data_IF_121958104236
#
_entry.id   IF_121958104236
#
_cell.length_a   1.000
_cell.length_b   1.000
_cell.length_c   1.000
_cell.angle_alpha   90.00
_cell.angle_beta   90.00
_cell.angle_gamma   90.00
#
_symmetry.space_group_name_H-M   'P 1'
#
loop_
_entity.id
_entity.type
_entity.pdbx_description
1 polymer ?
#
# COMPACT_ATOMS: atom_id res chain seq x y z
N UNK A 1 -3.33 -0.97 20.30
CA UNK A 1 -2.66 -1.96 20.25
C UNK A 1 -2.10 -2.15 21.33
N UNK A 2 -2.12 -3.39 22.14
CA UNK A 2 -1.55 -3.60 23.55
C UNK A 2 -0.52 -3.85 23.78
N UNK A 3 0.91 -3.66 24.50
CA UNK A 3 2.37 -3.94 24.41
C UNK A 3 2.49 -5.17 24.04
N UNK A 4 3.02 -5.76 23.22
CA UNK A 4 3.41 -7.05 22.46
C UNK A 4 2.10 -7.37 21.78
N UNK A 5 1.51 -6.95 21.49
CA UNK A 5 0.42 -7.55 20.39
C UNK A 5 1.83 -7.97 19.14
N UNK A 6 0.67 -8.95 18.45
CA UNK A 6 1.37 -9.11 17.00
C UNK A 6 0.90 -9.77 16.12
N UNK A 7 1.56 -8.64 15.19
CA UNK A 7 0.52 -8.02 13.89
C UNK A 7 1.35 -8.14 12.53
N UNK A 8 0.62 -8.05 12.11
CA UNK A 8 0.71 -8.72 10.34
C UNK A 8 0.52 -7.26 9.44
N UNK A 9 2.07 -7.07 8.22
CA UNK A 9 2.08 -5.60 7.53
C UNK A 9 1.49 -6.21 6.42
N UNK A 10 0.62 -5.31 5.99
CA UNK A 10 -0.19 -5.55 4.75
C UNK A 10 0.55 -4.46 3.35
N UNK A 11 0.19 -4.41 1.93
CA UNK A 11 0.43 -3.80 1.50
C UNK A 11 1.67 -3.00 1.48
N UNK A 12 2.55 -3.24 -0.36
CA UNK A 12 3.80 -2.68 -0.60
C UNK A 12 4.01 -1.19 0.14
N UNK A 13 3.29 -0.81 0.24
CA UNK A 13 3.79 0.85 1.35
C UNK A 13 4.11 0.37 2.53
N UNK A 14 3.76 -1.28 3.40
CA UNK A 14 4.41 -1.23 4.37
C UNK A 14 5.68 -1.36 4.25
N UNK A 15 6.40 -1.64 3.34
CA UNK A 15 8.11 -2.29 3.22
C UNK A 15 8.71 -1.16 2.66
N UNK A 16 8.01 -0.07 1.88
CA UNK A 16 8.04 1.05 1.26
C UNK A 16 7.48 2.04 1.80
N UNK A 17 7.94 2.38 2.72
CA UNK A 17 7.07 4.13 3.18
C UNK A 17 7.24 5.08 2.35
N UNK A 18 6.11 5.92 2.26
CA UNK A 18 7.19 7.41 1.46
C UNK A 18 7.10 8.28 2.90
N UNK A 19 8.40 9.02 2.98
CA UNK A 19 8.90 10.45 4.05
C UNK A 19 8.67 11.39 3.31
N UNK A 20 8.29 11.70 2.19
CA UNK A 20 8.50 12.94 1.53
C UNK A 20 8.21 12.76 -0.14
N UNK A 21 7.59 13.94 -0.47
CA UNK A 21 7.00 14.49 -1.38
C UNK A 21 8.41 13.72 -3.07
N UNK A 22 8.71 13.75 -3.94
CA UNK A 22 9.52 13.98 -4.47
C UNK A 22 9.90 15.85 -5.48
N UNK A 23 10.87 16.03 -6.27
CA UNK A 23 11.35 17.08 -6.34
C UNK A 23 12.02 17.86 -4.87
N UNK A 24 11.72 18.70 -4.91
CA UNK A 24 11.86 20.07 -3.47
C UNK A 24 11.17 19.01 -2.64
N UNK A 25 10.59 18.45 -2.43
CA UNK A 25 9.67 17.62 -1.24
C UNK A 25 10.91 16.43 -0.83
N UNK A 26 11.53 16.07 -1.44
CA UNK A 26 12.35 14.99 -0.99
C UNK A 26 13.07 14.86 0.06
N UNK A 27 13.23 13.96 1.02
CA UNK A 27 13.76 14.09 2.24
C UNK A 27 14.99 13.11 2.23
N UNK A 28 16.43 13.11 3.03
CA UNK A 28 17.52 12.72 3.06
C UNK A 28 16.40 10.92 4.47
N UNK A 29 16.36 9.50 4.08
CA UNK A 29 15.70 8.95 4.35
C UNK A 29 16.73 8.00 5.42
N UNK A 30 18.25 8.17 5.07
CA UNK A 30 19.25 7.09 5.00
C UNK A 30 18.78 6.60 6.75
N UNK A 31 18.49 7.44 7.52
CA UNK A 31 18.16 7.24 9.00
C UNK A 31 16.87 7.60 9.42
N UNK A 32 15.76 7.13 8.76
CA UNK A 32 14.61 6.82 8.82
C UNK A 32 14.26 5.44 9.35
N UNK A 33 13.80 4.91 10.11
CA UNK A 33 13.54 3.76 10.72
C UNK A 33 12.45 3.37 9.68
N UNK A 34 12.35 2.44 9.17
CA UNK A 34 10.85 1.58 8.88
C UNK A 34 9.99 1.19 9.60
N UNK A 35 8.48 0.74 9.33
CA UNK A 35 7.82 0.45 9.74
C UNK A 35 7.43 -0.54 11.34
N UNK A 36 8.43 -1.51 10.34
CA UNK A 36 8.72 -2.66 10.97
C UNK A 36 9.40 -2.11 12.61
N UNK A 37 10.78 -1.86 12.48
CA UNK A 37 11.31 -1.30 13.10
C UNK A 37 10.96 -0.08 13.62
N UNK A 38 10.27 0.44 13.68
CA UNK A 38 9.26 1.77 14.63
C UNK A 38 8.56 0.65 15.74
N UNK A 39 7.33 -0.32 14.86
CA UNK A 39 6.26 -0.62 15.77
C UNK A 39 7.49 -2.24 16.53
N UNK A 40 8.59 -2.16 16.56
CA UNK A 40 9.17 -3.13 17.12
C UNK A 40 9.91 -2.44 18.59
N UNK A 41 9.94 -1.34 18.09
CA UNK A 41 11.05 -0.32 19.69
C UNK A 41 9.96 0.17 20.20
N UNK A 42 8.79 -0.33 20.14
CA UNK A 42 7.29 0.18 21.15
C UNK A 42 7.01 -1.30 21.59
N UNK A 43 7.96 -2.61 21.10
CA UNK A 43 7.57 -3.60 21.99
C UNK A 43 6.43 -4.48 21.11
N UNK A 44 6.23 -4.16 19.69
CA UNK A 44 5.09 -5.12 18.80
C UNK A 44 5.96 -6.26 18.25
N UNK A 45 5.04 -7.60 18.21
CA UNK A 45 6.20 -8.20 16.84
C UNK A 45 5.28 -8.12 15.71
N UNK A 46 6.13 -7.92 14.33
CA UNK A 46 5.91 -8.22 13.43
C UNK A 46 5.80 -9.51 12.49
N UNK A 47 5.14 -9.72 11.59
CA UNK A 47 5.20 -10.86 11.02
C UNK A 47 6.45 -11.07 10.23
N UNK A 48 7.36 -11.71 10.71
CA UNK A 48 8.42 -11.58 9.99
C UNK A 48 8.31 -12.49 8.39
N UNK A 49 7.57 -13.34 8.64
CA UNK A 49 7.33 -14.55 6.77
C UNK A 49 6.95 -13.38 5.96
N UNK A 50 5.36 -12.75 6.23
CA UNK A 50 5.20 -12.01 5.58
C UNK A 50 6.13 -10.08 5.40
N UNK A 51 6.71 -9.91 5.91
CA UNK A 51 7.66 -9.04 5.72
C UNK A 51 9.07 -9.29 5.30
N UNK A 52 9.27 -10.41 5.18
CA UNK A 52 10.21 -11.23 3.96
C UNK A 52 9.57 -11.02 2.40
N UNK A 53 8.39 -11.99 2.62
CA UNK A 53 7.62 -11.94 1.80
C UNK A 53 7.97 -10.81 0.64
N UNK A 54 7.18 -10.00 1.27
CA UNK A 54 7.04 -8.28 0.65
C UNK A 54 8.66 -7.68 0.33
N UNK A 55 9.08 -8.15 1.18
CA UNK A 55 11.07 -7.44 0.64
C UNK A 55 11.66 -8.19 -0.24
N UNK A 56 11.10 -9.03 -0.88
CA UNK A 56 11.52 -10.29 -1.55
C UNK A 56 11.81 -9.72 -2.95
N UNK A 57 13.30 -10.19 -3.68
CA UNK A 57 13.51 -9.13 -5.03
C UNK A 57 12.53 -9.66 -5.74
N UNK A 58 11.70 -10.39 -6.06
CA UNK A 58 10.21 -10.95 -6.37
C UNK A 58 9.15 -9.90 -6.55
N UNK A 59 8.80 -9.59 -5.12
CA UNK A 59 7.68 -8.58 -5.30
C UNK A 59 8.05 -7.32 -5.01
N UNK A 60 9.42 -7.15 -4.68
CA UNK A 60 9.86 -5.44 -4.85
C UNK A 60 10.57 -5.30 -7.03
N UNK A 61 10.50 -6.11 -7.28
CA UNK A 61 10.62 -5.97 -8.94
C UNK A 61 9.68 -6.01 -9.18
N UNK A 62 8.33 -6.92 -9.03
CA UNK A 62 6.51 -7.06 -9.38
C UNK A 62 5.78 -6.15 -9.45
N UNK A 63 5.80 -5.75 -8.08
CA UNK A 63 4.82 -5.25 -7.19
C UNK A 63 5.17 -3.59 -6.61
N UNK A 64 6.34 -3.21 -6.87
CA UNK A 64 6.86 -1.70 -6.37
C UNK A 64 5.78 -0.11 -6.45
N UNK A 65 5.50 0.33 -5.98
CA UNK A 65 5.23 1.98 -6.32
C UNK A 65 5.95 2.07 -7.64
N UNK A 66 5.50 2.67 -8.64
CA UNK A 66 6.08 3.24 -9.72
C UNK A 66 6.33 5.10 -9.13
N UNK A 67 7.28 5.68 -9.12
CA UNK A 67 7.59 7.19 -8.82
C UNK A 67 8.45 7.39 -9.63
N UNK A 68 8.44 9.03 -10.84
CA UNK A 68 9.17 9.24 -11.60
C UNK A 68 10.34 10.31 -10.90
N UNK A 69 11.27 10.13 -11.47
CA UNK A 69 12.93 10.09 -10.66
C UNK A 69 12.87 11.64 -11.32
N UNK A 70 12.18 11.81 -12.05
CA UNK A 70 12.42 13.67 -12.14
C UNK A 70 11.03 14.06 -12.79
N UNK A 71 11.14 15.58 -12.95
CA UNK A 71 10.23 16.52 -13.89
C UNK A 71 10.69 15.56 -15.35
N UNK A 72 11.53 15.91 -15.93
CA UNK A 72 11.68 15.20 -17.56
C UNK A 72 11.11 13.99 -17.79
N UNK A 73 11.17 13.21 -16.74
CA UNK A 73 10.65 11.90 -17.08
C UNK A 73 8.93 11.93 -17.25
N UNK A 74 8.26 12.70 -16.39
CA UNK A 74 7.27 12.89 -16.54
C UNK A 74 6.36 13.54 -17.52
N UNK A 75 7.46 14.79 -18.06
CA UNK A 75 7.19 15.25 -19.28
C UNK A 75 7.57 15.29 -20.43
N UNK A 76 8.22 13.67 -20.70
CA UNK A 76 8.42 13.39 -21.90
C UNK A 76 7.72 11.96 -21.72
N UNK A 77 6.09 12.07 -20.92
CA UNK A 77 5.49 10.59 -20.61
C UNK A 77 6.57 9.35 -20.44
N UNK A 78 7.69 8.97 -19.84
CA UNK A 78 8.60 8.13 -20.02
C UNK A 78 7.98 7.18 -18.43
N UNK A 79 7.65 7.98 -17.63
CA UNK A 79 7.00 7.62 -16.00
C UNK A 79 6.01 8.04 -15.74
N UNK A 80 5.06 7.76 -14.97
CA UNK A 80 3.96 8.22 -14.30
C UNK A 80 4.01 7.48 -12.73
N UNK A 81 2.94 8.23 -11.92
CA UNK A 81 3.02 7.35 -10.85
C UNK A 81 2.04 6.17 -10.68
N UNK A 82 2.26 5.34 -10.53
CA UNK A 82 1.68 4.17 -10.32
C UNK A 82 1.63 3.29 -8.71
N UNK A 83 0.84 3.13 -8.66
CA UNK A 83 0.00 2.22 -7.26
C UNK A 83 1.34 0.67 -7.01
N UNK A 84 0.96 -0.26 -8.72
CA UNK A 84 1.11 -1.53 -8.81
C UNK A 84 1.45 -2.07 -7.23
N UNK A 85 -0.09 -2.83 -7.01
CA UNK A 85 0.22 -3.31 -5.12
C UNK A 85 0.01 -4.47 -6.12
N UNK A 86 0.59 -5.63 -4.88
CA UNK A 86 0.22 -6.93 -5.48
C UNK A 86 -1.05 -7.61 -4.85
N UNK A 87 -1.40 -8.58 -5.81
CA UNK A 87 -2.54 -9.61 -6.00
C UNK A 87 -2.96 -10.12 -4.61
N UNK A 88 -3.64 -10.51 -4.05
CA UNK A 88 -3.96 -11.14 -2.97
C UNK A 88 -3.11 -12.91 -3.10
N UNK A 89 -3.47 -13.19 -4.40
CA UNK A 89 -2.58 -14.58 -4.56
C UNK A 89 -0.94 -14.69 -4.56
N UNK A 90 -0.43 -13.82 -4.42
CA UNK A 90 1.18 -13.38 -4.52
C UNK A 90 1.61 -13.28 -2.96
N UNK A 91 0.45 -13.84 -1.87
CA UNK A 91 0.46 -13.58 -0.41
C UNK A 91 0.63 -14.86 0.25
N UNK A 92 0.40 -15.92 -0.96
CA UNK A 92 -0.24 -17.64 -0.57
C UNK A 92 1.28 -18.21 0.80
N UNK A 93 2.26 -17.86 -0.11
CA UNK A 93 3.21 -18.62 0.92
C UNK A 93 3.37 -18.10 2.29
N UNK A 94 2.91 -16.88 2.71
CA UNK A 94 2.46 -16.19 3.79
C UNK A 94 1.52 -17.00 5.24
N UNK A 95 0.19 -16.81 4.23
CA UNK A 95 -1.02 -17.02 4.55
C UNK A 95 -0.99 -17.87 6.16
N UNK A 96 -0.31 -19.27 6.38
CA UNK A 96 0.16 -19.99 7.59
C UNK A 96 0.73 -19.43 8.42
N UNK A 97 0.93 -18.18 8.10
CA UNK A 97 1.58 -17.26 9.78
C UNK A 97 0.27 -16.18 9.93
N UNK A 98 -0.40 -15.58 9.66
CA UNK A 98 -1.61 -14.86 9.43
C UNK A 98 -2.06 -15.32 11.32
N UNK A 99 -2.74 -16.35 11.26
CA UNK A 99 -3.20 -16.41 12.66
C UNK A 99 -2.33 -16.24 13.95
N UNK A 100 -0.99 -16.56 13.45
CA UNK A 100 -0.28 -16.69 14.99
C UNK A 100 -0.18 -14.97 15.59
N UNK A 101 0.03 -14.03 13.90
CA UNK A 101 0.08 -12.38 14.34
C UNK A 101 -1.64 -11.61 14.21
N UNK A 102 -2.17 -12.81 14.25
CA UNK A 102 -3.66 -11.95 14.11
C UNK A 102 -4.11 -11.04 15.36
N UNK A 103 -2.91 -10.03 16.27
CA UNK A 103 -4.19 -9.06 16.74
C UNK A 103 -4.74 -8.20 16.30
N UNK A 104 -3.80 -7.30 15.03
CA UNK A 104 -4.25 -7.07 14.01
C UNK A 104 -3.55 -7.26 12.50
N UNK A 105 -4.68 -7.07 11.29
CA UNK A 105 -3.67 -6.68 10.35
C UNK A 105 -3.59 -5.27 10.38
N UNK A 106 -1.95 -4.64 9.93
CA UNK A 106 -1.79 -3.61 9.65
C UNK A 106 -1.77 -3.28 8.19
N UNK A 107 -2.70 -2.36 7.15
CA UNK A 107 -2.54 -2.32 5.70
C UNK A 107 -1.85 -0.80 5.26
N UNK A 108 -1.18 -0.66 4.18
CA UNK A 108 -0.53 0.69 4.44
C UNK A 108 -0.42 1.13 2.65
N UNK A 109 -1.41 2.02 2.68
CA UNK A 109 -1.80 2.17 1.18
C UNK A 109 -0.83 3.45 1.23
N UNK A 110 -0.32 3.95 0.03
CA UNK A 110 0.41 5.03 -0.28
C UNK A 110 0.46 5.40 -1.72
N UNK A 111 0.51 6.83 -1.54
CA UNK A 111 0.34 7.53 -3.07
C UNK A 111 1.60 8.38 -2.74
N UNK A 112 2.41 8.32 -3.74
CA UNK A 112 3.27 8.94 -4.15
C UNK A 112 2.69 10.54 -4.89
N UNK A 113 3.29 11.69 -4.82
CA UNK A 113 3.14 12.93 -5.32
C UNK A 113 4.11 13.51 -5.17
N UNK A 114 4.32 15.08 -6.19
CA UNK A 114 5.38 15.61 -5.81
C UNK A 114 5.46 17.28 -7.23
N UNK A 115 6.28 17.48 -6.99
CA UNK A 115 6.42 19.05 -7.64
C UNK A 115 6.96 18.66 -9.40
N UNK A 116 6.19 19.64 -10.54
CA UNK A 116 6.45 19.00 -11.65
C UNK A 116 5.79 17.82 -12.48
N UNK A 117 4.80 17.07 -11.53
CA UNK A 117 4.54 15.78 -12.31
C UNK A 117 2.61 15.87 -11.91
N UNK A 118 1.92 15.58 -12.78
CA UNK A 118 0.24 15.39 -12.89
C UNK A 118 0.04 14.23 -12.11
N UNK A 119 -0.53 14.20 -11.18
CA UNK A 119 -1.24 12.50 -11.24
C UNK A 119 -2.09 12.11 -12.18
N UNK A 120 -2.06 10.68 -12.64
CA UNK A 120 -2.45 10.04 -13.36
C UNK A 120 -4.13 10.40 -12.99
N UNK A 121 -4.87 10.47 -14.17
CA UNK A 121 -6.49 9.86 -14.07
C UNK A 121 -6.82 9.98 -15.48
N UNK A 122 -7.66 8.55 -15.13
CA UNK A 122 -8.37 7.76 -16.18
C UNK A 122 -8.96 8.94 -16.98
N UNK A 123 -9.70 9.55 -16.76
CA UNK A 123 -10.67 10.33 -17.49
C UNK A 123 -9.78 11.35 -18.97
N UNK A 124 -8.55 11.33 -18.97
CA UNK A 124 -7.96 12.27 -19.54
C UNK A 124 -7.03 11.48 -20.37
N UNK A 125 -7.21 10.34 -20.71
CA UNK A 125 -6.63 9.64 -21.83
C UNK A 125 -5.12 9.43 -21.82
N UNK A 126 -4.77 9.61 -20.39
CA UNK A 126 -3.53 8.72 -19.28
C UNK A 126 -3.63 7.66 -19.90
N UNK A 127 -2.70 6.81 -19.60
CA UNK A 127 -2.62 5.65 -20.29
C UNK A 127 -3.00 4.47 -18.78
N UNK A 128 -4.07 4.12 -18.76
CA UNK A 128 -4.79 3.29 -17.62
C UNK A 128 -3.99 2.18 -17.39
N UNK A 129 -2.91 1.64 -17.97
CA UNK A 129 -2.16 0.68 -18.11
C UNK A 129 -0.96 1.78 -16.88
N UNK A 130 -0.93 2.74 -16.42
CA UNK A 130 -0.17 3.00 -15.17
C UNK A 130 -0.70 2.80 -14.00
N UNK A 131 -1.94 2.49 -13.87
CA UNK A 131 -2.69 2.68 -12.64
C UNK A 131 -3.13 0.80 -12.71
N UNK A 132 -2.27 0.23 -12.09
CA UNK A 132 -2.20 -1.45 -12.77
C UNK A 132 -3.47 -1.50 -11.28
N UNK A 133 -4.83 -2.58 -11.96
CA UNK A 133 -5.78 -2.72 -11.03
C UNK A 133 -6.63 -2.29 -10.64
N UNK A 134 -6.84 -0.47 -11.55
CA UNK A 134 -7.96 0.37 -11.00
C UNK A 134 -9.69 -0.61 -11.69
N UNK A 135 -10.15 -0.50 -11.16
CA UNK A 135 -11.78 -1.14 -11.65
C UNK A 135 -12.24 -0.16 -11.49
N UNK A 136 -12.89 0.65 -12.38
CA UNK A 136 -13.55 1.73 -13.11
C UNK A 136 -12.92 3.51 -13.65
N UNK A 137 -12.52 4.12 -12.96
CA UNK A 137 -12.04 5.41 -13.44
C UNK A 137 -10.79 5.39 -13.71
N UNK A 138 -9.76 4.25 -13.28
CA UNK A 138 -8.39 4.58 -13.71
C UNK A 138 -7.68 5.44 -12.83
N UNK A 139 -8.38 6.32 -11.66
CA UNK A 139 -7.77 7.67 -10.97
C UNK A 139 -6.60 7.20 -9.88
N UNK A 140 -5.94 7.31 -9.84
CA UNK A 140 -4.52 7.45 -8.70
C UNK A 140 -5.07 7.56 -7.36
N UNK A 141 -5.92 8.95 -7.32
CA UNK A 141 -6.58 8.91 -6.39
C UNK A 141 -7.52 7.94 -5.46
N UNK A 142 -8.25 6.81 -6.09
CA UNK A 142 -8.88 5.58 -5.79
C UNK A 142 -7.92 4.88 -5.61
N UNK A 143 -8.59 3.79 -4.78
CA UNK A 143 -7.94 2.42 -4.39
C UNK A 143 -7.70 1.57 -5.80
N UNK A 144 -6.53 0.84 -6.18
CA UNK A 144 -6.71 0.25 -6.77
C UNK A 144 -7.25 -1.49 -6.75
N UNK A 145 -7.64 -2.17 -8.22
CA UNK A 145 -8.48 -3.47 -8.01
C UNK A 145 -7.81 -4.20 -6.86
N UNK A 146 -6.41 -4.29 -6.82
CA UNK A 146 -5.86 -5.48 -6.01
C UNK A 146 -5.36 -4.48 -4.36
N UNK A 147 -5.78 -3.22 -3.91
CA UNK A 147 -5.85 -2.21 -3.18
C UNK A 147 -7.06 -3.25 -2.55
N UNK A 148 -8.34 -2.92 -3.24
CA UNK A 148 -10.02 -3.41 -2.77
C UNK A 148 -9.53 -4.42 -2.32
N UNK A 149 -9.06 -5.44 -3.13
CA UNK A 149 -9.22 -6.94 -3.39
C UNK A 149 -8.13 -7.58 -1.54
N UNK A 150 -6.82 -7.10 -1.50
CA UNK A 150 -6.99 -6.90 -0.37
C UNK A 150 -7.78 -6.48 0.82
N UNK A 151 -8.12 -5.52 0.85
CA UNK A 151 -8.91 -5.06 1.65
C UNK A 151 -10.71 -6.26 2.02
N UNK A 152 -10.59 -6.66 1.12
CA UNK A 152 -12.35 -7.92 0.87
C UNK A 152 -11.50 -8.87 1.45
N UNK A 153 -10.10 -9.56 1.52
CA UNK A 153 -9.58 -10.82 1.72
C UNK A 153 -9.51 -10.37 3.51
N UNK A 154 -8.88 -9.55 3.49
CA UNK A 154 -8.31 -8.90 4.97
C UNK A 154 -10.19 -9.02 6.35
N UNK A 155 -10.94 -8.61 5.21
CA UNK A 155 -12.22 -8.10 6.11
C UNK A 155 -12.48 -9.63 6.26
N UNK A 156 -12.47 -10.48 5.26
CA UNK A 156 -13.44 -12.05 5.48
C UNK A 156 -12.64 -12.73 6.28
N UNK A 157 -11.04 -12.57 6.57
CA UNK A 157 -10.03 -13.32 7.49
C UNK A 157 -10.40 -12.26 9.35
N UNK A 158 -11.25 -11.64 9.25
CA UNK A 158 -11.44 -11.05 10.20
C UNK A 158 -12.78 -11.25 10.66
N UNK A 159 -13.56 -11.61 9.80
CA UNK A 159 -14.91 -12.03 10.36
C UNK A 159 -14.98 -13.70 10.46
N UNK A 160 -13.36 -14.56 10.15
CA UNK A 160 -13.16 -15.30 10.22
C UNK A 160 -12.49 -15.98 11.62
N UNK A 161 -12.72 -14.88 12.72
CA UNK A 161 -11.54 -15.07 13.77
C UNK A 161 -9.83 -14.94 13.52
N UNK A 162 -9.42 -14.76 12.37
CA UNK A 162 -7.83 -14.93 12.28
C UNK A 162 -7.49 -13.49 12.89
N UNK A 163 -7.84 -12.66 12.51
CA UNK A 163 -7.66 -11.21 12.78
C UNK A 163 -8.39 -10.84 13.45
N UNK A 164 -8.25 -10.03 14.81
CA UNK A 164 -9.19 -9.09 15.55
C UNK A 164 -9.27 -7.74 14.97
N UNK A 165 -8.68 -6.99 14.52
CA UNK A 165 -8.43 -6.10 14.27
C UNK A 165 -8.38 -5.75 12.72
N UNK A 166 -8.47 -4.21 11.59
CA UNK A 166 -7.44 -4.09 10.39
C UNK A 166 -7.54 -2.41 10.83
N UNK A 167 -6.69 -2.10 10.24
CA UNK A 167 -5.52 -1.16 10.40
C UNK A 167 -5.66 -0.48 9.55
N UNK A 168 -5.79 0.67 9.03
CA UNK A 168 -5.87 0.98 7.49
C UNK A 168 -4.68 2.17 8.25
N UNK A 169 -3.60 2.40 7.21
CA UNK A 169 -2.35 3.63 7.30
C UNK A 169 -2.16 4.28 6.11
N UNK A 170 -3.17 5.70 6.22
CA UNK A 170 -2.37 6.22 4.78
C UNK A 170 -1.50 7.04 4.60
N UNK A 171 -0.27 6.50 3.88
CA UNK A 171 0.79 6.69 3.99
C UNK A 171 1.09 7.78 2.50
N UNK A 172 0.54 8.91 1.86
CA UNK A 172 0.00 9.84 1.16
C UNK A 172 1.05 11.37 1.38
N UNK A 173 1.41 11.38 0.25
CA UNK A 173 2.16 13.12 0.17
C UNK A 173 0.56 13.78 -1.04
N UNK A 174 -0.20 12.86 -1.52
CA UNK A 174 -1.54 13.86 -1.78
C UNK A 174 -2.37 13.11 -1.43
N UNK A 175 -3.27 14.05 -1.82
CA UNK A 175 -5.30 13.52 -1.51
C UNK A 175 -5.13 12.18 -2.53
N UNK A 176 -6.02 11.68 -1.01
CA UNK A 176 -6.55 9.93 -1.48
C UNK A 176 -8.19 9.86 -1.46
N UNK A 177 -9.15 9.43 -2.12
CA UNK A 177 -10.12 9.24 -1.94
C UNK A 177 -10.82 7.72 -0.97
N UNK A 178 -11.51 8.58 -0.12
CA UNK A 178 -11.84 7.71 1.30
C UNK A 178 -12.91 7.21 0.68
N UNK A 179 -14.18 7.34 0.04
CA UNK A 179 -14.97 6.54 -0.15
C UNK A 179 -15.36 4.99 0.31
N UNK A 180 -14.02 4.48 -0.21
CA UNK A 180 -13.84 2.75 0.93
C UNK A 180 -14.30 2.58 2.40
N UNK A 181 -14.04 3.64 2.67
CA UNK A 181 -14.70 3.96 4.20
C UNK A 181 -15.77 3.86 4.78
N UNK A 182 -16.69 4.13 3.49
CA UNK A 182 -18.39 5.09 4.01
C UNK A 182 -19.30 3.57 3.41
N UNK A 183 -19.81 2.71 4.58
CA UNK A 183 -20.50 1.67 5.08
C UNK A 183 -22.05 1.88 3.83
N UNK A 184 -22.25 2.48 3.42
CA UNK A 184 -23.68 3.06 2.58
C UNK A 184 -23.04 2.33 0.91
N UNK A 185 -21.83 2.56 0.53
CA UNK A 185 -21.50 2.15 -0.76
C UNK A 185 -20.66 0.63 -0.66
N UNK A 186 -20.57 0.27 0.72
CA UNK A 186 -19.93 -1.09 0.96
C UNK A 186 -21.28 -2.22 1.01
N UNK A 187 -22.29 -2.00 0.70
CA UNK A 187 -23.49 -2.49 0.85
C UNK A 187 -23.95 -3.04 -0.92
N UNK A 188 -23.61 -2.33 -1.46
CA UNK A 188 -24.15 -2.65 -3.36
C UNK A 188 -23.15 -3.29 -3.94
N UNK A 189 -22.16 -4.22 -3.28
CA UNK A 189 -21.48 -5.33 -4.68
C UNK A 189 -21.74 -6.63 -3.42
#
# INVERSE_FOLDING_TARGET
LADSAKVSLFGHGSVDLMYGGTGSGSVDTSKAPNLKEALEAQGIQVNQTLWDLYKSDSMMKNYSRITPASISDTLEANTQYAVNEAPWSALSSAESSFAEYGDAAIVVFSRSGGEGADLPSGANGTNDSWISGSEGSGNYLELSAEEIELLKNLKALKDNGTFKSIVVLINSSNALEMDFLNPAIRSEE
#
